data_IF_765568466563
#
_entry.id   IF_765568466563
#
_cell.length_a   1.000
_cell.length_b   1.000
_cell.length_c   1.000
_cell.angle_alpha   90.00
_cell.angle_beta   90.00
_cell.angle_gamma   90.00
#
_symmetry.space_group_name_H-M   'P 1'
#
loop_
_entity.id
_entity.type
_entity.pdbx_description
1 polymer ?
#
# COMPACT_ATOMS: atom_id res chain seq x y z
N UNK A 1 7.55 12.84 46.41
CA UNK A 1 7.08 12.87 45.11
C UNK A 1 7.86 12.02 44.11
N UNK A 2 7.21 11.45 43.65
CA UNK A 2 7.99 10.36 42.66
C UNK A 2 7.80 11.07 41.47
N UNK A 3 9.39 11.47 41.13
CA UNK A 3 9.02 12.44 39.10
C UNK A 3 8.77 11.12 38.62
N UNK A 4 8.15 11.08 37.98
CA UNK A 4 7.60 10.37 36.71
C UNK A 4 8.58 10.63 35.63
N UNK A 5 9.15 9.59 35.34
CA UNK A 5 10.22 9.65 34.47
C UNK A 5 9.86 9.96 32.85
N UNK A 6 10.11 11.08 32.85
CA UNK A 6 9.19 11.46 31.25
C UNK A 6 10.21 11.50 30.36
N UNK A 7 9.61 10.60 29.73
CA UNK A 7 10.49 9.92 28.32
C UNK A 7 10.73 11.20 27.57
N UNK A 8 12.07 10.91 26.61
CA UNK A 8 12.25 12.26 25.77
C UNK A 8 11.75 11.64 24.49
N UNK A 9 11.35 12.89 23.91
CA UNK A 9 10.73 12.25 22.27
C UNK A 9 11.76 11.11 21.80
N UNK A 10 12.70 10.91 21.85
CA UNK A 10 13.79 9.72 21.09
C UNK A 10 12.75 8.31 22.10
N UNK A 11 12.76 8.35 23.30
CA UNK A 11 12.36 6.96 24.03
C UNK A 11 10.87 7.20 23.37
N UNK A 12 10.27 7.95 23.03
CA UNK A 12 8.78 7.83 22.79
C UNK A 12 9.09 7.26 21.56
N UNK A 13 9.75 7.83 20.55
CA UNK A 13 9.84 7.06 19.13
C UNK A 13 10.16 5.55 19.75
N UNK A 14 10.93 5.28 20.17
CA UNK A 14 11.92 4.02 20.38
C UNK A 14 10.72 2.79 20.75
N UNK A 15 9.90 3.20 21.74
CA UNK A 15 8.56 2.54 21.81
C UNK A 15 7.66 2.48 21.33
N UNK A 16 7.43 3.36 20.62
CA UNK A 16 6.20 3.49 19.54
C UNK A 16 6.65 2.54 17.86
N UNK A 17 8.16 2.54 17.79
CA UNK A 17 8.53 1.80 16.92
C UNK A 17 8.71 0.00 17.04
N UNK A 18 8.81 0.28 18.67
CA UNK A 18 9.11 -1.55 18.96
C UNK A 18 8.31 -2.10 19.37
N UNK A 19 6.88 -1.81 19.79
CA UNK A 19 5.97 -1.62 20.83
C UNK A 19 4.26 -1.88 19.61
N UNK A 20 3.94 -1.12 19.05
CA UNK A 20 3.09 -0.25 19.28
C UNK A 20 2.51 -0.36 17.33
N UNK A 21 3.63 0.12 16.44
CA UNK A 21 3.36 0.30 14.96
C UNK A 21 3.23 -0.97 14.50
N UNK A 22 3.59 -2.14 15.03
CA UNK A 22 3.16 -3.68 14.23
C UNK A 22 2.13 -4.33 14.96
N UNK A 23 1.52 -3.71 15.99
CA UNK A 23 0.13 -4.17 16.25
C UNK A 23 -0.93 -3.60 15.50
N UNK A 24 -0.12 -2.13 14.66
CA UNK A 24 -1.47 -1.42 13.77
C UNK A 24 -1.87 -2.57 12.80
N UNK A 25 -0.64 -2.52 12.26
CA UNK A 25 -1.13 -3.69 10.79
C UNK A 25 -1.61 -5.20 11.53
N UNK A 26 -1.46 -5.50 12.22
CA UNK A 26 -2.47 -6.59 13.04
C UNK A 26 -3.99 -6.32 13.11
N UNK A 27 -3.89 -4.79 13.63
CA UNK A 27 -5.82 -4.30 14.09
C UNK A 27 -6.41 -4.02 13.47
N UNK A 28 -5.21 -3.06 12.83
CA UNK A 28 -5.69 -1.88 11.52
C UNK A 28 -5.85 -1.74 10.52
N UNK A 29 -5.05 -2.84 9.77
CA UNK A 29 -4.71 -2.83 8.06
C UNK A 29 -4.52 -3.89 7.78
N UNK A 30 -5.73 -4.05 6.34
CA UNK A 30 -5.70 -5.40 6.32
C UNK A 30 -4.94 -5.51 4.76
N UNK A 31 -3.70 -5.53 4.48
CA UNK A 31 -3.06 -5.63 4.09
C UNK A 31 -2.20 -7.40 3.51
N UNK A 32 -2.34 -7.73 2.43
CA UNK A 32 -1.89 -9.37 1.88
C UNK A 32 -1.01 -9.76 1.57
N UNK A 33 -0.53 -10.79 1.87
CA UNK A 33 0.81 -11.07 0.66
C UNK A 33 -0.33 -11.71 -0.13
N UNK A 34 1.04 -12.42 -1.94
CA UNK A 34 0.12 -12.73 -2.68
C UNK A 34 -0.07 -14.15 -2.30
N UNK A 35 0.56 -15.18 -1.26
CA UNK A 35 0.27 -16.28 -0.99
C UNK A 35 -1.51 -16.47 0.12
N UNK A 36 -1.86 -14.83 0.74
CA UNK A 36 -3.20 -14.84 1.11
C UNK A 36 -2.71 -15.09 2.68
N UNK A 37 -1.38 -14.69 3.09
CA UNK A 37 -1.24 -14.53 4.29
C UNK A 37 -0.86 -12.62 4.53
N UNK A 38 -1.39 -12.30 5.87
CA UNK A 38 -1.50 -11.09 6.26
C UNK A 38 0.49 -10.30 6.59
N UNK A 39 -0.24 -9.41 5.83
CA UNK A 39 1.36 -8.56 5.67
C UNK A 39 1.77 -7.64 6.80
N UNK A 40 2.75 -8.54 7.61
CA UNK A 40 3.51 -8.02 8.75
C UNK A 40 4.94 -7.63 8.74
N UNK A 41 5.11 -6.15 9.21
CA UNK A 41 6.24 -5.28 8.65
C UNK A 41 7.76 -6.41 9.76
N UNK A 42 8.36 -7.62 9.08
CA UNK A 42 8.86 -8.00 9.90
C UNK A 42 10.28 -7.72 8.87
N UNK A 43 10.78 -7.20 7.92
CA UNK A 43 11.81 -7.31 7.41
C UNK A 43 11.92 -6.15 6.41
N UNK A 44 12.42 -4.87 6.50
CA UNK A 44 12.41 -4.42 4.97
C UNK A 44 13.47 -3.63 5.16
N UNK A 45 14.24 -3.73 3.72
CA UNK A 45 15.66 -3.11 3.00
C UNK A 45 15.73 -1.99 3.69
N UNK A 46 14.73 -0.94 3.81
CA UNK A 46 14.78 0.58 4.46
C UNK A 46 15.07 0.56 6.26
N UNK A 47 15.71 -0.46 6.65
CA UNK A 47 16.02 -0.65 8.19
C UNK A 47 15.17 -1.02 9.01
N UNK A 48 13.17 -1.21 8.71
CA UNK A 48 12.71 -1.58 10.07
C UNK A 48 13.67 -2.91 10.72
N UNK A 49 14.05 -3.68 10.07
CA UNK A 49 14.56 -4.82 11.03
C UNK A 49 15.33 -4.46 11.75
N UNK A 50 16.34 -3.04 11.19
CA UNK A 50 17.60 -2.19 12.04
C UNK A 50 16.95 -1.68 13.46
N UNK A 51 15.94 -0.69 12.81
CA UNK A 51 14.80 0.17 14.05
C UNK A 51 14.90 -0.91 14.97
N UNK A 52 13.94 -2.23 14.65
CA UNK A 52 13.08 -2.90 15.65
C UNK A 52 14.18 -3.49 16.72
N UNK A 53 15.45 -4.10 16.01
CA UNK A 53 16.73 -4.31 16.67
C UNK A 53 17.75 -3.69 17.88
N UNK A 54 17.49 -2.39 16.96
CA UNK A 54 18.97 -1.53 17.50
C UNK A 54 18.10 -0.57 19.27
N UNK A 55 18.63 -0.83 19.85
CA UNK A 55 18.41 0.27 20.88
C UNK A 55 17.70 1.39 21.07
N UNK A 56 18.31 2.33 20.42
CA UNK A 56 18.22 3.47 19.76
C UNK A 56 17.70 3.55 18.50
N UNK A 57 16.54 3.55 18.01
CA UNK A 57 15.43 3.64 17.01
C UNK A 57 15.23 5.13 16.23
N UNK A 58 14.87 5.65 16.94
CA UNK A 58 15.53 7.51 16.53
C UNK A 58 16.38 7.41 16.75
N UNK A 59 17.69 7.62 16.89
CA UNK A 59 18.89 7.77 16.64
C UNK A 59 19.03 7.41 14.80
N UNK A 60 19.07 5.80 14.80
CA UNK A 60 19.32 5.25 13.83
C UNK A 60 18.36 5.66 12.00
N UNK A 61 17.35 5.88 12.69
CA UNK A 61 16.08 6.82 11.76
C UNK A 61 16.62 8.20 11.00
N UNK A 62 17.15 8.56 12.32
CA UNK A 62 17.51 10.22 11.59
C UNK A 62 19.22 9.80 10.85
N UNK A 63 19.67 9.11 11.05
CA UNK A 63 20.88 8.67 10.62
C UNK A 63 20.48 8.24 9.12
N UNK A 64 20.04 7.05 8.82
CA UNK A 64 19.44 6.82 7.86
C UNK A 64 19.06 8.18 6.54
N UNK A 65 18.15 9.11 7.46
CA UNK A 65 17.61 10.27 6.48
C UNK A 65 18.70 11.36 6.63
N UNK A 66 19.66 11.63 7.05
CA UNK A 66 20.67 12.47 7.48
C UNK A 66 21.45 12.78 6.40
N UNK A 67 22.25 11.47 6.17
CA UNK A 67 23.27 10.83 4.93
C UNK A 67 22.61 11.08 3.34
N UNK A 68 23.75 11.27 2.05
CA UNK A 68 22.80 11.17 0.94
C UNK A 68 22.35 9.79 0.85
N UNK A 69 21.06 9.56 0.32
CA UNK A 69 20.63 8.20 0.22
C UNK A 69 20.81 8.38 -0.92
N UNK A 70 21.63 7.53 -0.92
CA UNK A 70 21.63 6.50 -2.53
C UNK A 70 20.38 6.41 -2.69
N UNK A 71 19.47 6.61 -3.62
CA UNK A 71 17.87 6.31 -3.74
C UNK A 71 18.05 5.12 -3.97
N UNK A 72 16.98 4.20 -3.23
CA UNK A 72 17.41 2.96 -3.38
C UNK A 72 16.44 3.19 -4.74
N UNK A 73 16.76 3.14 -6.01
CA UNK A 73 16.11 2.48 -7.25
C UNK A 73 14.53 1.46 -6.56
N UNK A 74 15.17 0.72 -5.68
CA UNK A 74 14.21 -0.50 -5.22
C UNK A 74 13.51 -0.67 -3.50
N UNK A 75 12.44 0.50 -3.94
CA UNK A 75 11.33 0.06 -2.69
C UNK A 75 11.49 -1.93 -3.18
N UNK A 76 11.68 -2.35 -1.38
CA UNK A 76 10.62 -3.82 -1.71
C UNK A 76 9.45 -4.17 -1.97
N UNK A 77 9.18 -4.64 -2.99
CA UNK A 77 7.79 -5.25 -3.42
C UNK A 77 6.60 -5.31 -1.74
N UNK A 78 7.53 -5.74 -0.63
CA UNK A 78 6.58 -5.89 0.55
C UNK A 78 6.04 -4.14 0.76
N UNK A 79 6.82 -3.44 0.78
CA UNK A 79 6.68 -2.34 1.26
C UNK A 79 6.11 -1.30 0.28
N UNK A 80 5.99 -1.28 -1.19
CA UNK A 80 5.35 -0.74 -2.46
C UNK A 80 3.81 -1.26 -1.67
N UNK A 81 3.39 -2.31 -1.14
CA UNK A 81 2.28 -2.85 -1.08
C UNK A 81 1.64 -2.34 -0.21
N UNK A 82 2.63 -1.91 0.69
CA UNK A 82 1.73 -1.32 1.73
C UNK A 82 1.38 0.50 1.45
N UNK A 83 2.34 1.39 0.94
CA UNK A 83 1.77 2.37 0.46
C UNK A 83 0.64 2.14 -0.91
N UNK A 84 0.47 1.23 -1.57
CA UNK A 84 -0.57 0.73 -2.47
C UNK A 84 -1.95 0.45 -2.09
N UNK A 85 -2.19 -0.05 -0.62
CA UNK A 85 -3.18 -0.97 -0.39
C UNK A 85 -3.68 -0.46 0.73
N UNK A 86 -2.56 0.08 1.84
CA UNK A 86 -3.50 1.14 2.63
C UNK A 86 -2.82 2.19 3.02
N UNK A 87 -1.86 3.04 2.26
CA UNK A 87 -1.40 4.43 1.94
C UNK A 87 -0.26 4.68 2.66
N UNK A 88 0.62 5.79 2.30
CA UNK A 88 1.56 6.15 2.94
C UNK A 88 1.91 6.66 4.42
N UNK A 89 0.73 7.07 4.90
CA UNK A 89 0.52 7.16 6.40
C UNK A 89 0.52 6.24 7.77
N UNK A 90 1.10 5.11 6.85
CA UNK A 90 0.95 3.43 7.94
C UNK A 90 2.26 3.16 7.49
N UNK A 91 3.01 4.25 6.48
CA UNK A 91 5.28 4.22 6.92
C UNK A 91 5.67 4.59 8.37
N UNK A 92 6.88 4.05 8.44
CA UNK A 92 7.32 4.09 9.69
C UNK A 92 8.31 5.93 9.62
N UNK A 93 8.14 6.06 8.24
CA UNK A 93 8.83 7.25 7.93
C UNK A 93 7.52 8.27 8.14
N UNK A 94 5.92 7.71 7.82
CA UNK A 94 5.45 8.74 8.13
C UNK A 94 5.21 9.07 9.62
N UNK A 95 5.09 7.92 10.67
CA UNK A 95 4.99 8.42 11.73
C UNK A 95 5.92 9.10 12.42
N UNK A 96 7.22 9.04 11.91
CA UNK A 96 8.84 9.95 12.55
C UNK A 96 8.28 11.19 12.61
N UNK A 97 7.19 11.64 10.84
CA UNK A 97 7.45 13.38 11.30
C UNK A 97 5.93 13.39 11.64
N UNK A 98 4.97 12.86 11.36
CA UNK A 98 3.27 13.11 11.96
C UNK A 98 3.82 14.18 13.49
N UNK A 99 2.86 15.62 12.71
CA UNK A 99 2.98 16.45 13.66
C UNK A 99 2.22 15.73 15.23
N UNK A 100 1.10 14.88 14.94
CA UNK A 100 0.10 14.41 15.92
C UNK A 100 1.29 13.55 16.92
N UNK A 101 2.25 13.34 16.41
CA UNK A 101 3.72 12.46 17.39
C UNK A 101 4.05 13.33 18.61
N UNK A 102 3.91 13.21 19.77
CA UNK A 102 5.06 13.56 20.80
C UNK A 102 6.60 13.76 20.52
N UNK A 103 7.53 12.84 19.61
CA UNK A 103 8.56 13.38 19.12
C UNK A 103 8.43 14.21 17.93
N UNK A 104 8.05 14.55 17.13
CA UNK A 104 7.91 15.09 15.93
C UNK A 104 8.57 16.13 15.82
N UNK A 105 8.78 17.24 16.92
CA UNK A 105 9.09 17.80 16.89
C UNK A 105 11.18 18.04 17.37
N UNK A 106 11.14 16.77 17.50
CA UNK A 106 12.75 16.92 17.70
C UNK A 106 12.86 16.15 16.45
N UNK A 107 12.43 15.76 15.15
CA UNK A 107 13.54 15.71 13.94
C UNK A 107 13.42 16.59 13.55
N UNK A 108 14.99 16.44 12.86
CA UNK A 108 15.44 17.84 12.28
C UNK A 108 14.90 18.03 10.89
N UNK A 109 15.09 19.87 11.20
CA UNK A 109 13.94 19.83 9.62
C UNK A 109 14.38 19.56 8.44
N UNK A 110 15.48 19.86 8.15
CA UNK A 110 16.25 18.93 6.73
C UNK A 110 16.26 17.27 6.74
N UNK A 111 15.93 16.30 8.06
CA UNK A 111 15.50 15.10 7.90
C UNK A 111 13.92 14.97 7.45
N UNK A 112 13.10 16.22 8.22
CA UNK A 112 11.42 15.89 7.52
C UNK A 112 11.52 16.43 6.62
N UNK A 113 12.51 17.21 5.76
CA UNK A 113 11.72 18.02 4.18
C UNK A 113 12.08 16.71 3.21
N UNK A 114 13.33 15.77 3.52
CA UNK A 114 13.55 14.78 2.59
C UNK A 114 12.65 13.27 3.05
N UNK A 115 11.93 13.11 4.19
CA UNK A 115 10.91 12.46 4.33
C UNK A 115 9.55 12.82 3.35
N UNK A 116 9.42 13.92 3.38
CA UNK A 116 8.43 14.65 2.85
C UNK A 116 8.49 14.70 1.43
N UNK A 117 9.48 14.63 0.80
CA UNK A 117 9.75 14.76 -0.63
C UNK A 117 9.78 13.38 -1.24
N UNK A 118 10.11 12.22 -0.09
CA UNK A 118 10.43 10.36 -0.73
C UNK A 118 8.61 10.22 -0.19
N UNK A 119 7.98 10.91 0.23
CA UNK A 119 6.82 10.17 0.59
C UNK A 119 5.67 10.83 -0.35
N UNK A 120 6.07 11.88 -1.04
CA UNK A 120 5.23 12.99 -2.08
C UNK A 120 5.62 12.15 -3.32
N UNK A 121 6.95 11.82 -3.76
CA UNK A 121 7.57 10.92 -4.93
C UNK A 121 6.49 9.29 -4.75
N UNK A 122 6.15 8.41 -3.32
CA UNK A 122 6.04 7.40 -3.55
C UNK A 122 4.73 7.38 -3.55
N UNK A 123 3.52 8.69 -3.02
CA UNK A 123 2.34 8.89 -3.27
C UNK A 123 2.10 8.91 -4.83
N UNK A 124 2.52 9.38 -5.66
CA UNK A 124 2.62 10.04 -7.07
C UNK A 124 2.44 8.35 -7.49
N UNK A 125 3.87 7.71 -6.94
CA UNK A 125 4.15 6.37 -8.08
C UNK A 125 3.01 5.42 -7.33
N UNK A 126 2.27 5.05 -6.60
CA UNK A 126 0.86 4.48 -5.86
C UNK A 126 0.00 4.68 -7.15
N UNK A 127 -0.15 6.01 -6.64
CA UNK A 127 -1.41 6.77 -7.91
C UNK A 127 -1.44 6.32 -9.54
N UNK A 128 -0.28 6.54 -9.80
CA UNK A 128 0.45 5.31 -11.04
C UNK A 128 -0.05 4.15 -11.29
N UNK A 129 0.72 3.21 -10.11
CA UNK A 129 0.63 2.06 -10.39
C UNK A 129 -0.99 1.23 -10.45
N UNK A 130 -1.67 2.14 -9.60
CA UNK A 130 -3.06 2.11 -9.21
C UNK A 130 -4.79 2.19 -10.70
N UNK A 131 -3.59 3.45 -11.37
CA UNK A 131 -3.94 3.50 -12.54
C UNK A 131 -4.00 3.06 -13.76
N UNK A 132 -2.64 2.28 -13.83
CA UNK A 132 -2.32 1.56 -14.95
C UNK A 132 -2.84 0.05 -14.41
N UNK A 133 -3.19 -0.73 -13.21
CA UNK A 133 -3.76 -1.77 -12.84
C UNK A 133 -5.72 -1.68 -13.08
N UNK A 134 -6.03 -0.72 -12.88
CA UNK A 134 -7.57 -0.16 -13.35
C UNK A 134 -7.78 -0.19 -14.81
N UNK A 135 -6.57 0.01 -15.50
CA UNK A 135 -6.58 -0.09 -17.21
C UNK A 135 -6.61 -1.20 -17.77
N UNK A 136 -5.79 -1.96 -17.17
CA UNK A 136 -5.35 -3.52 -17.77
C UNK A 136 -6.76 -4.23 -16.83
N UNK A 137 -7.24 -4.30 -15.48
CA UNK A 137 -8.76 -4.97 -15.25
C UNK A 137 -9.38 -4.43 -16.13
N UNK A 138 -9.81 -2.85 -16.79
CA UNK A 138 -10.65 -3.03 -17.63
C UNK A 138 -10.65 -3.71 -18.78
N UNK A 139 -9.04 -4.06 -19.61
CA UNK A 139 -8.93 -4.50 -20.92
C UNK A 139 -9.31 -5.73 -21.20
N UNK A 140 -9.18 -6.62 -19.17
CA UNK A 140 -9.48 -7.72 -19.49
C UNK A 140 -10.60 -8.10 -19.30
N UNK A 141 -11.44 -7.36 -18.42
CA UNK A 141 -12.88 -7.52 -18.53
C UNK A 141 -13.52 -7.79 -20.11
N UNK A 142 -12.80 -6.26 -20.60
CA UNK A 142 -13.46 -6.12 -22.04
C UNK A 142 -13.25 -7.39 -22.94
N UNK A 143 -11.98 -7.91 -22.99
CA UNK A 143 -11.83 -9.18 -23.90
C UNK A 143 -12.12 -10.96 -23.53
N UNK A 144 -12.68 -10.70 -22.09
CA UNK A 144 -13.03 -11.63 -21.32
C UNK A 144 -15.04 -11.59 -21.90
N UNK A 145 -15.78 -10.35 -21.89
CA UNK A 145 -16.90 -10.24 -22.33
C UNK A 145 -17.26 -10.38 -23.33
N UNK A 146 -16.14 -9.77 -24.51
CA UNK A 146 -15.80 -10.41 -25.98
C UNK A 146 -15.98 -11.87 -26.24
N UNK A 147 -14.99 -12.39 -25.56
CA UNK A 147 -15.54 -13.86 -25.51
C UNK A 147 -16.48 -15.05 -25.24
N UNK A 148 -17.07 -14.44 -24.25
CA UNK A 148 -18.15 -14.53 -23.80
C UNK A 148 -19.14 -14.58 -25.12
N UNK A 149 -19.40 -13.16 -25.55
CA UNK A 149 -20.45 -12.81 -26.34
C UNK A 149 -20.28 -13.98 -27.58
N UNK A 150 -18.56 -14.27 -27.90
CA UNK A 150 -18.35 -14.88 -28.85
C UNK A 150 -19.20 -16.55 -29.05
N UNK A 151 -18.79 -16.78 -27.94
CA UNK A 151 -19.13 -17.84 -27.27
C UNK A 151 -20.64 -18.13 -27.56
N UNK A 152 -21.16 -17.13 -27.09
CA UNK A 152 -23.15 -17.19 -26.70
C UNK A 152 -23.49 -17.37 -28.44
N UNK A 153 -23.05 -16.15 -29.03
CA UNK A 153 -23.11 -16.56 -30.64
C UNK A 153 -22.41 -17.93 -31.30
N UNK A 154 -21.82 -18.53 -31.15
CA UNK A 154 -21.53 -19.83 -31.67
C UNK A 154 -22.24 -21.10 -31.35
N UNK A 155 -22.66 -21.13 -30.21
CA UNK A 155 -23.68 -21.61 -30.08
C UNK A 155 -24.90 -21.72 -30.14
N UNK A 156 -25.08 -20.23 -30.73
CA UNK A 156 -26.79 -19.90 -31.34
C UNK A 156 -26.66 -20.37 -33.03
N UNK A 157 -25.49 -19.87 -33.55
CA UNK A 157 -24.93 -20.81 -34.77
C UNK A 157 -25.74 -22.14 -34.96
N UNK A 158 -24.53 -22.41 -33.98
CA UNK A 158 -25.32 -24.66 -33.63
C UNK A 158 -26.51 -25.40 -33.53
N UNK A 159 -27.33 -24.21 -33.12
CA UNK A 159 -28.55 -24.23 -32.46
C UNK A 159 -29.50 -23.88 -34.39
N UNK A 160 -28.85 -22.99 -34.86
CA UNK A 160 -29.66 -22.40 -36.33
C UNK A 160 -30.12 -20.50 -36.16
N UNK A 161 -29.65 -20.66 -34.75
CA UNK A 161 -30.98 -19.11 -34.29
C UNK A 161 -29.20 -17.80 -34.93
N UNK A 162 -30.24 -16.78 -35.34
CA UNK A 162 -29.56 -15.53 -35.40
C UNK A 162 -28.39 -15.58 -34.57
N UNK A 163 -27.26 -14.61 -34.38
CA UNK A 163 -26.36 -13.86 -33.53
C UNK A 163 -27.48 -13.25 -32.57
N UNK A 164 -26.45 -12.68 -31.50
CA UNK A 164 -27.70 -11.98 -30.52
C UNK A 164 -27.40 -10.44 -30.92
N UNK A 165 -28.29 -9.95 -30.75
CA UNK A 165 -28.86 -8.01 -31.25
C UNK A 165 -27.86 -7.20 -30.57
N UNK A 166 -27.63 -5.98 -30.78
CA UNK A 166 -27.11 -4.91 -29.86
C UNK A 166 -27.64 -4.73 -28.15
N UNK A 167 -29.10 -5.24 -28.54
CA UNK A 167 -29.90 -5.08 -27.38
C UNK A 167 -29.43 -6.06 -26.29
N UNK A 168 -29.92 -7.59 -27.15
CA UNK A 168 -29.42 -8.74 -26.55
C UNK A 168 -27.98 -8.65 -25.61
N UNK A 169 -26.86 -8.09 -26.18
CA UNK A 169 -25.58 -8.55 -26.42
C UNK A 169 -25.54 -6.99 -25.06
N UNK A 170 -26.06 -5.97 -24.95
CA UNK A 170 -26.21 -5.03 -23.78
C UNK A 170 -26.72 -5.41 -22.48
N UNK A 171 -27.92 -6.42 -22.45
CA UNK A 171 -28.18 -6.85 -21.41
C UNK A 171 -26.85 -8.14 -20.49
N UNK A 172 -26.38 -8.64 -21.47
CA UNK A 172 -25.43 -9.77 -21.56
C UNK A 172 -24.49 -9.26 -20.68
N UNK A 173 -23.91 -8.00 -21.15
CA UNK A 173 -22.73 -6.90 -20.33
C UNK A 173 -23.14 -6.87 -19.07
N UNK A 174 -24.38 -6.02 -19.39
CA UNK A 174 -25.01 -5.60 -17.96
C UNK A 174 -24.90 -6.21 -16.49
N UNK A 175 -25.47 -7.79 -17.03
CA UNK A 175 -26.09 -8.16 -15.87
C UNK A 175 -24.35 -9.28 -15.78
N UNK A 176 -23.24 -9.22 -16.55
CA UNK A 176 -22.03 -9.55 -16.46
C UNK A 176 -20.99 -8.40 -15.28
N UNK A 177 -21.59 -7.03 -15.70
CA UNK A 177 -21.33 -5.86 -14.88
C UNK A 177 -21.67 -5.90 -13.64
N UNK A 178 -22.85 -6.16 -12.97
CA UNK A 178 -23.72 -6.44 -11.68
C UNK A 178 -23.10 -7.36 -10.87
N UNK A 179 -22.77 -8.72 -11.54
CA UNK A 179 -22.25 -9.85 -10.93
C UNK A 179 -20.88 -9.69 -10.73
N UNK A 180 -20.13 -8.54 -11.42
CA UNK A 180 -18.44 -8.44 -10.79
C UNK A 180 -19.05 -7.15 -9.69
N UNK A 181 -19.51 -6.50 -9.49
CA UNK A 181 -19.98 -5.34 -8.13
C UNK A 181 -20.09 -5.97 -7.44
N UNK A 182 -21.00 -7.41 -7.54
CA UNK A 182 -21.61 -8.15 -6.36
C UNK A 182 -20.22 -8.75 -5.41
N UNK A 183 -18.92 -9.23 -6.85
CA UNK A 183 -18.14 -9.81 -5.90
C UNK A 183 -16.57 -9.31 -5.45
N UNK A 184 -16.78 -7.90 -5.85
CA UNK A 184 -15.95 -6.61 -5.69
C UNK A 184 -15.97 -6.23 -4.00
#
# INVERSE_FOLDING_TARGET
MSTANIKSPAELFDDFIKLEWQDIFRKEVDVFLPNGSRYVPNSGSQGVSLLRKNVNAFDEAIRLWSGPTDEPENSTEGYDRIVDQAGIQYTWEWFLIDESRPWSSAVPALVRERIEADLARRDKNALVRAKAAAAEAHRLAEEEDSRTIALMNAKRADEGKPPLTQEQTAVVLEGRRERRAEKA
#
